data_IF_616667132012
#
_entry.id   IF_616667132012
#
_cell.length_a   1.000
_cell.length_b   1.000
_cell.length_c   1.000
_cell.angle_alpha   90.00
_cell.angle_beta   90.00
_cell.angle_gamma   90.00
#
_symmetry.space_group_name_H-M   'P 1'
#
loop_
_entity.id
_entity.type
_entity.pdbx_description
1 polymer ?
#
# COMPACT_ATOMS: atom_id res chain seq x y z
N UNK A 1 21.77 13.17 23.63
CA UNK A 1 21.56 11.90 23.56
C UNK A 1 21.65 11.64 21.83
N UNK A 2 22.07 10.72 21.62
CA UNK A 2 22.07 10.21 19.84
C UNK A 2 21.23 9.63 19.97
N UNK A 3 20.11 9.95 18.48
CA UNK A 3 19.29 8.83 18.26
C UNK A 3 19.85 7.84 17.78
N UNK A 4 19.22 6.18 18.01
CA UNK A 4 19.90 5.10 17.32
C UNK A 4 18.89 5.04 16.05
N UNK A 5 19.87 5.42 15.06
CA UNK A 5 19.86 5.45 14.16
C UNK A 5 18.94 3.27 13.52
N UNK A 6 18.04 3.86 12.94
CA UNK A 6 17.23 2.27 12.70
C UNK A 6 18.02 1.20 11.60
N UNK A 7 18.44 0.31 12.24
CA UNK A 7 19.65 -0.71 11.30
C UNK A 7 19.19 -1.12 9.85
N UNK A 8 20.21 -1.08 9.30
CA UNK A 8 19.95 -0.92 7.93
C UNK A 8 19.14 -2.39 7.59
N UNK A 9 18.97 -3.59 8.48
CA UNK A 9 18.93 -4.51 8.09
C UNK A 9 17.05 -5.16 8.63
N UNK A 10 16.57 -3.67 8.75
CA UNK A 10 15.43 -3.22 9.71
C UNK A 10 14.13 -2.34 8.58
N UNK A 11 14.39 -3.27 7.34
CA UNK A 11 13.69 -2.77 6.13
C UNK A 11 12.21 -2.20 6.30
N UNK A 12 11.44 -3.02 7.20
CA UNK A 12 9.91 -3.00 7.41
C UNK A 12 9.38 -1.75 8.05
N UNK A 13 10.25 -1.55 8.84
CA UNK A 13 10.29 -0.50 9.38
C UNK A 13 10.12 1.07 8.59
N UNK A 14 11.07 1.01 7.55
CA UNK A 14 11.39 2.14 6.62
C UNK A 14 10.79 2.24 5.70
N UNK A 15 10.21 1.01 5.29
CA UNK A 15 9.02 0.70 4.34
C UNK A 15 7.54 0.85 4.54
N UNK A 16 7.23 0.81 6.02
CA UNK A 16 6.30 1.17 6.22
C UNK A 16 5.14 2.14 5.99
N UNK A 17 6.35 2.99 6.16
CA UNK A 17 5.57 4.52 6.43
C UNK A 17 5.95 4.98 4.97
N UNK A 18 7.04 4.90 4.26
CA UNK A 18 7.04 5.41 3.28
C UNK A 18 6.08 5.67 2.05
N UNK A 19 5.54 5.16 1.77
CA UNK A 19 4.23 4.59 0.69
C UNK A 19 3.47 6.35 1.42
N UNK A 20 3.01 5.92 2.70
CA UNK A 20 1.90 6.82 3.13
C UNK A 20 2.70 8.87 3.35
N UNK A 21 4.25 8.66 3.98
CA UNK A 21 4.84 9.76 4.06
C UNK A 21 5.09 10.25 2.59
N UNK A 22 5.33 9.36 1.35
CA UNK A 22 5.15 9.91 0.30
C UNK A 22 4.10 10.55 -0.95
N UNK A 23 3.21 10.10 -0.16
CA UNK A 23 1.90 10.74 -0.68
C UNK A 23 1.76 12.00 0.27
N UNK A 24 1.45 12.17 1.40
CA UNK A 24 1.86 13.12 2.45
C UNK A 24 2.59 14.59 1.42
N UNK A 25 4.19 14.19 1.19
CA UNK A 25 4.37 15.37 0.64
C UNK A 25 4.41 15.18 -0.53
N UNK A 26 3.45 15.26 -1.63
CA UNK A 26 3.00 15.17 -2.92
C UNK A 26 3.96 14.54 -3.24
N UNK A 27 4.61 13.85 -3.57
CA UNK A 27 5.57 13.25 -4.68
C UNK A 27 5.09 12.22 -4.75
N UNK A 28 3.46 11.61 -5.04
CA UNK A 28 3.14 10.32 -5.56
C UNK A 28 2.06 10.57 -6.48
N UNK A 29 1.49 10.64 -8.12
CA UNK A 29 0.54 11.01 -8.22
C UNK A 29 -0.89 10.06 -8.18
N UNK A 30 -0.60 9.80 -6.88
CA UNK A 30 -2.39 8.69 -6.66
C UNK A 30 -2.57 9.73 -6.00
N UNK A 31 -4.42 9.37 -6.52
CA UNK A 31 -5.12 10.02 -6.14
C UNK A 31 -6.57 9.35 -5.33
N UNK A 32 -6.11 8.08 -6.08
CA UNK A 32 -7.25 6.67 -5.34
C UNK A 32 -7.09 6.00 -5.32
N UNK A 33 -7.33 5.73 -3.94
CA UNK A 33 -6.94 4.33 -3.24
C UNK A 33 -7.34 2.86 -3.72
N UNK A 34 -6.38 2.08 -3.11
CA UNK A 34 -7.07 0.43 -3.54
C UNK A 34 -8.43 0.43 -3.67
N UNK A 35 -9.15 0.53 -3.17
CA UNK A 35 -10.61 0.51 -3.36
C UNK A 35 -11.35 1.14 -4.37
N UNK A 36 -10.66 2.19 -4.96
CA UNK A 36 -11.57 3.13 -5.47
C UNK A 36 -12.02 4.28 -4.83
N UNK A 37 -11.51 4.67 -4.08
CA UNK A 37 -12.43 5.53 -2.78
C UNK A 37 -10.94 7.34 -3.12
N UNK A 38 -11.70 8.07 -3.36
CA UNK A 38 -10.82 9.49 -3.06
C UNK A 38 -9.76 9.46 -1.78
N UNK A 39 -8.92 9.94 -1.84
CA UNK A 39 -7.98 10.19 -1.50
C UNK A 39 -7.48 11.43 -0.78
N UNK A 40 -7.43 11.85 0.55
CA UNK A 40 -6.82 13.08 1.13
C UNK A 40 -5.90 12.96 1.79
N UNK A 41 -5.34 14.27 2.59
CA UNK A 41 -4.71 14.51 3.40
C UNK A 41 -4.81 13.74 4.37
N UNK A 42 -6.19 14.04 4.90
CA UNK A 42 -7.21 13.67 5.97
C UNK A 42 -7.76 12.26 6.07
N UNK A 43 -7.90 11.47 5.06
CA UNK A 43 -8.21 10.34 4.88
C UNK A 43 -7.29 9.39 4.68
N UNK A 44 -6.07 9.15 4.18
CA UNK A 44 -5.13 8.74 3.97
C UNK A 44 -4.55 7.86 5.16
N UNK A 45 -4.71 6.14 4.84
CA UNK A 45 -4.02 5.34 5.33
C UNK A 45 -3.65 4.32 4.78
N UNK A 46 -2.50 3.79 5.29
CA UNK A 46 -2.29 2.46 5.10
C UNK A 46 -2.97 1.23 5.29
N UNK A 47 -3.26 0.01 4.00
CA UNK A 47 -4.18 -0.78 4.61
C UNK A 47 -3.31 -2.06 3.87
N UNK A 48 -3.29 -3.10 4.78
CA UNK A 48 -2.70 -4.52 4.82
C UNK A 48 -3.54 -5.31 3.78
N UNK A 49 -3.08 -6.03 2.50
CA UNK A 49 -3.65 -6.75 1.63
C UNK A 49 -4.25 -7.91 2.51
N UNK A 50 -2.82 -8.66 2.99
CA UNK A 50 -2.85 -9.73 3.96
C UNK A 50 -3.15 -9.17 5.07
N UNK A 51 -4.02 -9.48 6.32
CA UNK A 51 -4.13 -8.93 7.48
C UNK A 51 -3.13 -9.36 8.53
N UNK A 52 -2.54 -8.04 9.48
CA UNK A 52 -1.31 -8.35 10.33
C UNK A 52 -2.17 -9.52 11.24
N UNK A 53 -3.34 -9.24 11.58
CA UNK A 53 -4.20 -10.76 12.26
C UNK A 53 -4.12 -12.00 11.59
N UNK A 54 -4.11 -12.19 10.50
CA UNK A 54 -3.77 -13.80 9.48
C UNK A 54 -2.22 -13.42 9.04
N UNK A 55 -0.99 -13.22 9.72
CA UNK A 55 0.04 -13.07 9.54
C UNK A 55 0.57 -12.16 8.04
N UNK A 56 -0.16 -10.92 8.05
CA UNK A 56 1.05 -10.44 6.79
C UNK A 56 1.50 -9.70 7.50
N UNK A 57 2.43 -9.25 6.62
CA UNK A 57 3.66 -8.49 6.90
C UNK A 57 3.54 -7.48 6.58
N UNK A 58 4.05 -6.12 7.23
CA UNK A 58 4.21 -4.51 7.30
C UNK A 58 5.27 -4.72 6.07
N UNK A 59 4.80 -4.58 4.97
CA UNK A 59 6.01 -3.86 3.84
C UNK A 59 5.12 -4.04 2.39
N UNK A 60 6.37 -3.05 1.60
CA UNK A 60 5.91 -2.68 0.86
C UNK A 60 5.10 -3.34 -0.40
N UNK A 61 5.09 -4.85 -0.42
CA UNK A 61 4.53 -5.56 -1.59
C UNK A 61 3.11 -6.22 -0.87
N UNK A 62 3.01 -5.40 0.55
CA UNK A 62 1.20 -5.98 1.01
C UNK A 62 0.43 -4.90 1.99
N UNK A 63 1.57 -3.97 1.62
CA UNK A 63 0.29 -2.18 1.49
C UNK A 63 0.07 -1.71 0.84
N UNK A 64 -1.21 -1.36 0.69
CA UNK A 64 -1.53 -0.38 -0.33
C UNK A 64 -2.14 0.99 0.36
N UNK A 65 -2.20 1.93 -0.26
CA UNK A 65 -3.12 2.99 -0.05
C UNK A 65 -4.67 3.35 0.07
N UNK A 66 -5.21 3.52 0.91
CA UNK A 66 -6.93 3.47 1.17
C UNK A 66 -7.30 4.50 2.12
N UNK A 67 -8.83 4.87 2.19
CA UNK A 67 -9.41 5.76 2.90
C UNK A 67 -9.47 5.03 4.19
N UNK A 68 -9.34 5.95 5.31
CA UNK A 68 -9.44 5.43 6.38
C UNK A 68 -11.04 4.70 6.98
N UNK A 69 -11.97 5.44 5.65
CA UNK A 69 -13.29 4.62 5.69
C UNK A 69 -13.44 3.20 5.29
N UNK A 70 -12.68 3.55 4.32
CA UNK A 70 -12.52 1.90 3.84
C UNK A 70 -12.01 1.17 4.36
N UNK A 71 -10.95 0.74 4.80
CA UNK A 71 -9.84 0.44 5.97
C UNK A 71 -10.57 -0.49 6.93
N UNK A 72 -11.36 1.04 7.51
CA UNK A 72 -12.05 0.02 8.92
C UNK A 72 -13.37 -0.29 7.92
N UNK A 73 -14.07 -0.37 7.19
CA UNK A 73 -15.07 -0.80 6.40
C UNK A 73 -15.02 -2.52 6.45
N UNK A 74 -13.51 -2.40 5.92
CA UNK A 74 -13.32 -3.80 5.37
C UNK A 74 -12.69 -4.87 6.75
N UNK A 75 -11.98 -4.27 7.65
CA UNK A 75 -11.57 -4.74 9.08
C UNK A 75 -10.43 -5.77 8.68
N UNK A 76 -10.87 -7.07 8.71
CA UNK A 76 -10.47 -8.25 8.90
C UNK A 76 -11.10 -8.67 7.89
N UNK A 77 -11.89 -8.35 6.84
CA UNK A 77 -12.44 -9.25 6.04
C UNK A 77 -11.76 -9.83 4.77
N UNK A 78 -11.89 -10.38 4.43
CA UNK A 78 -11.30 -11.06 2.73
C UNK A 78 -11.33 -10.20 2.40
N UNK A 79 -9.67 -9.77 1.55
CA UNK A 79 -9.50 -9.06 0.17
C UNK A 79 -10.13 -9.58 -0.82
N UNK A 80 -10.65 -10.96 -1.14
CA UNK A 80 -11.44 -10.85 -2.21
C UNK A 80 -12.93 -10.61 -2.03
N UNK A 81 -13.27 -10.33 -0.95
CA UNK A 81 -14.77 -9.52 -0.77
C UNK A 81 -14.31 -8.47 -0.86
N UNK A 82 -13.95 -7.61 -1.14
CA UNK A 82 -13.47 -6.05 -0.99
C UNK A 82 -12.85 -5.66 -2.40
N UNK A 83 -12.07 -6.64 -2.96
CA UNK A 83 -11.16 -5.82 -4.13
C UNK A 83 -11.70 -5.84 -5.32
N UNK A 84 -11.55 -5.16 -6.02
CA UNK A 84 -12.46 -5.69 -7.72
C UNK A 84 -11.36 -5.00 -8.44
N UNK A 85 -11.97 -5.60 -9.61
CA UNK A 85 -10.45 -5.83 -10.44
C UNK A 85 -10.37 -4.12 -11.07
N UNK A 86 -11.33 -3.88 -11.13
CA UNK A 86 -11.34 -2.17 -12.34
C UNK A 86 -10.98 -1.22 -11.09
N UNK A 87 -10.59 -1.40 -9.65
CA UNK A 87 -10.32 -0.21 -8.96
C UNK A 87 -8.94 -0.99 -8.64
N UNK A 88 -8.88 -2.44 -8.68
CA UNK A 88 -7.04 -2.89 -8.95
C UNK A 88 -6.19 -2.04 -9.80
N UNK A 89 -6.07 -2.07 -11.36
CA UNK A 89 -6.30 -1.43 -12.16
C UNK A 89 -5.47 -0.06 -11.80
N UNK A 90 -6.82 0.80 -11.82
CA UNK A 90 -6.81 1.98 -11.50
C UNK A 90 -5.84 2.47 -10.34
N UNK A 91 -5.82 1.59 -8.93
CA UNK A 91 -4.79 2.11 -8.60
C UNK A 91 -3.70 1.84 -8.70
N UNK A 92 -3.06 0.69 -9.36
CA UNK A 92 -1.52 0.06 -9.15
C UNK A 92 -1.54 1.38 -11.02
N UNK A 93 -2.33 1.69 -11.96
CA UNK A 93 -1.61 2.49 -12.84
C UNK A 93 -1.18 3.88 -12.16
N UNK A 94 -1.46 4.11 -10.73
CA UNK A 94 -1.33 5.66 -10.87
C UNK A 94 0.66 5.58 -10.36
N UNK A 95 0.93 4.22 -10.35
CA UNK A 95 2.21 4.45 -10.22
C UNK A 95 3.10 3.59 -11.31
N UNK A 96 2.83 3.36 -12.87
CA UNK A 96 3.31 3.41 -13.75
C UNK A 96 4.46 4.40 -13.79
N UNK A 97 5.83 3.77 -13.88
CA UNK A 97 6.74 4.72 -14.47
C UNK A 97 7.30 5.95 -13.37
N UNK A 98 6.65 5.57 -12.07
CA UNK A 98 7.00 6.78 -11.38
C UNK A 98 8.33 6.13 -10.16
N UNK A 99 9.13 6.87 -10.65
CA UNK A 99 10.84 6.73 -9.74
C UNK A 99 10.96 7.74 -9.28
N UNK A 100 11.26 7.78 -8.11
CA UNK A 100 11.44 8.53 -7.27
C UNK A 100 12.94 8.24 -6.19
N UNK A 101 13.11 9.08 -5.53
CA UNK A 101 14.32 8.20 -4.55
C UNK A 101 13.88 7.63 -3.50
N UNK A 102 14.90 6.16 -3.64
CA UNK A 102 13.78 5.10 -2.88
C UNK A 102 12.09 4.90 -2.65
N UNK A 103 12.07 5.14 -4.30
CA UNK A 103 10.90 4.20 -4.84
C UNK A 103 10.49 4.30 -5.90
N UNK A 104 10.69 2.98 -6.32
CA UNK A 104 10.15 2.47 -7.47
C UNK A 104 9.00 2.14 -7.62
N UNK A 105 8.13 2.82 -8.32
CA UNK A 105 6.68 2.19 -8.75
C UNK A 105 6.22 1.27 -9.66
N UNK A 106 7.39 0.84 -10.37
CA UNK A 106 7.05 -0.63 -11.40
C UNK A 106 7.14 -1.49 -10.43
N UNK A 107 7.99 -1.81 -9.55
CA UNK A 107 8.15 -2.62 -8.65
C UNK A 107 7.50 -2.71 -7.40
N UNK A 108 6.96 -2.17 -7.13
CA UNK A 108 6.13 -1.71 -6.00
C UNK A 108 4.43 -2.32 -6.94
N UNK A 109 4.11 -2.18 -8.03
CA UNK A 109 3.24 -2.99 -8.32
C UNK A 109 3.51 -4.06 -8.69
N UNK A 110 4.62 -4.82 -8.98
CA UNK A 110 5.35 -6.21 -9.87
C UNK A 110 4.90 -6.75 -7.98
N UNK A 111 5.34 -6.32 -7.06
CA UNK A 111 5.13 -6.63 -5.30
C UNK A 111 3.56 -6.96 -5.24
N UNK A 112 3.20 -6.23 -5.64
CA UNK A 112 1.50 -5.85 -5.28
C UNK A 112 0.79 -7.15 -5.91
N UNK A 113 1.17 -7.11 -7.23
CA UNK A 113 -0.12 -8.21 -8.25
C UNK A 113 0.60 -9.75 -7.72
N UNK A 114 2.27 -9.84 -7.43
CA UNK A 114 2.41 -10.89 -6.32
C UNK A 114 1.78 -11.57 -5.46
N UNK A 115 1.20 -10.72 -4.74
CA UNK A 115 0.60 -10.62 -3.41
C UNK A 115 -1.19 -10.81 -4.06
N UNK A 116 -1.33 -10.18 -4.46
CA UNK A 116 -2.41 -10.50 -5.21
C UNK A 116 -2.85 -12.04 -5.53
N UNK A 117 -1.77 -12.46 -6.27
CA UNK A 117 -1.99 -13.89 -6.96
C UNK A 117 -1.72 -14.59 -5.29
N UNK A 118 -1.29 -14.09 -4.85
CA UNK A 118 -0.72 -15.54 -3.53
C UNK A 118 -2.07 -15.13 -2.75
N UNK A 119 -2.63 -14.34 -2.54
CA UNK A 119 -4.19 -13.92 -1.70
C UNK A 119 -5.63 -14.82 -3.05
N UNK A 120 -4.86 -15.38 -3.89
CA UNK A 120 -5.58 -15.51 -4.80
C UNK A 120 -7.16 -14.36 -5.15
N UNK A 121 -6.61 -12.96 -5.04
CA UNK A 121 -7.51 -12.12 -5.53
C UNK A 121 -7.54 -11.94 -7.21
N UNK A 122 -6.47 -12.30 -7.80
CA UNK A 122 -6.32 -12.32 -9.24
C UNK A 122 -5.47 -13.69 -9.74
N UNK A 123 -5.47 -14.25 -10.90
CA UNK A 123 -4.78 -15.17 -11.52
C UNK A 123 -3.76 -14.85 -11.74
#
# INVERSE_FOLDING_TARGET
MRIQPIPPNSPSFGYSNQLKTLYRQGKLPVRYGFYGDKLTQKNVSLEHLKPHSKGGKTELSNLVLASKQKNQARGNADIRNFANKETIIKYLSQFIDVKIKDFDGNKYINGIIKTLRNLGVIK
#
